data_IF_594525476542
#
_entry.id   IF_594525476542
#
_cell.length_a   1.000
_cell.length_b   1.000
_cell.length_c   1.000
_cell.angle_alpha   90.00
_cell.angle_beta   90.00
_cell.angle_gamma   90.00
#
_symmetry.space_group_name_H-M   'P 1'
#
loop_
_entity.id
_entity.type
_entity.pdbx_description
1 polymer ?
#
# COMPACT_ATOMS: atom_id res chain seq x y z
N UNK A 1 -11.90 -27.73 10.59
CA UNK A 1 -10.21 -27.66 11.08
C UNK A 1 -9.97 -29.24 10.79
N UNK A 2 -10.70 -30.35 10.80
CA UNK A 2 -9.82 -32.05 10.93
C UNK A 2 -8.56 -32.20 11.79
N UNK A 3 -8.19 -31.10 13.12
CA UNK A 3 -7.13 -31.54 12.98
C UNK A 3 -6.94 -32.47 14.29
N UNK A 4 -7.59 -32.97 14.64
CA UNK A 4 -7.67 -34.59 15.37
C UNK A 4 -7.53 -35.82 14.44
N UNK A 5 -7.71 -35.59 12.83
CA UNK A 5 -7.60 -36.63 12.10
C UNK A 5 -5.83 -36.22 11.42
N UNK A 6 -5.60 -35.06 10.72
CA UNK A 6 -4.33 -34.67 10.86
C UNK A 6 -3.69 -33.01 11.06
N UNK A 7 -2.81 -33.20 12.54
CA UNK A 7 -2.66 -32.30 13.24
C UNK A 7 -1.69 -31.33 12.26
N UNK A 8 -1.37 -31.88 10.96
CA UNK A 8 -0.12 -30.60 10.60
C UNK A 8 -1.15 -30.21 8.84
N UNK A 9 -2.15 -30.29 8.43
CA UNK A 9 -2.60 -30.48 7.59
C UNK A 9 -2.56 -29.06 7.06
N UNK A 10 -2.45 -28.07 7.47
CA UNK A 10 -2.09 -26.59 7.53
C UNK A 10 -0.52 -26.48 6.76
N UNK A 11 0.78 -26.94 7.76
CA UNK A 11 2.16 -26.75 7.42
C UNK A 11 2.80 -27.17 6.27
N UNK A 12 2.10 -28.53 5.67
CA UNK A 12 2.82 -29.27 4.92
C UNK A 12 3.98 -29.65 5.18
N UNK A 13 4.81 -30.31 4.17
CA UNK A 13 6.16 -31.02 4.68
C UNK A 13 6.64 -29.97 5.00
N UNK A 14 7.81 -30.12 5.98
CA UNK A 14 8.57 -29.11 6.77
C UNK A 14 9.69 -28.67 5.66
N UNK A 15 10.00 -29.22 4.46
CA UNK A 15 10.66 -28.40 3.54
C UNK A 15 10.20 -27.79 2.35
N UNK A 16 9.22 -27.31 2.84
CA UNK A 16 8.27 -26.74 1.38
C UNK A 16 7.92 -25.13 2.11
N UNK A 17 8.17 -24.40 2.94
CA UNK A 17 7.60 -23.33 3.66
C UNK A 17 9.49 -22.47 3.57
N UNK A 18 9.17 -21.43 2.52
CA UNK A 18 10.55 -20.13 2.48
C UNK A 18 11.04 -19.84 3.68
N UNK A 19 11.58 -20.20 3.67
CA UNK A 19 12.60 -19.70 4.90
C UNK A 19 12.43 -18.01 5.05
N UNK A 20 11.92 -17.42 3.99
CA UNK A 20 11.46 -16.14 4.67
C UNK A 20 9.99 -15.66 4.60
N UNK A 21 9.43 -16.09 5.74
CA UNK A 21 7.37 -15.98 5.39
C UNK A 21 7.21 -14.32 4.92
N UNK A 22 7.71 -13.48 4.86
CA UNK A 22 8.00 -12.34 4.09
C UNK A 22 8.36 -11.89 2.78
N UNK A 23 8.75 -12.86 2.11
CA UNK A 23 9.07 -12.84 0.63
C UNK A 23 8.28 -12.24 -0.49
N UNK A 24 8.83 -11.67 -1.38
CA UNK A 24 7.76 -10.86 -2.08
C UNK A 24 7.08 -12.00 -2.91
N UNK A 25 7.58 -13.06 -3.13
CA UNK A 25 6.64 -13.96 -4.16
C UNK A 25 5.60 -14.78 -3.71
N UNK A 26 5.29 -14.50 -2.24
CA UNK A 26 4.18 -15.33 -1.42
C UNK A 26 3.46 -13.64 -1.72
N UNK A 27 3.75 -13.17 -1.78
CA UNK A 27 2.78 -11.44 -1.91
C UNK A 27 2.12 -11.57 -3.31
N UNK A 28 0.52 -11.24 -3.08
CA UNK A 28 -0.75 -11.26 -4.41
C UNK A 28 -0.69 -9.98 -4.41
N UNK A 29 0.44 -9.22 -5.19
CA UNK A 29 1.01 -7.84 -5.33
C UNK A 29 -0.43 -7.27 -6.57
N UNK A 30 -0.66 -8.36 -7.42
CA UNK A 30 -1.61 -8.07 -8.66
C UNK A 30 -3.03 -8.02 -8.62
N UNK A 31 -3.76 -9.00 -7.33
CA UNK A 31 -4.89 -9.44 -7.01
C UNK A 31 -5.15 -7.76 -6.37
N UNK A 32 -4.55 -7.77 -4.92
CA UNK A 32 -4.60 -6.44 -4.06
C UNK A 32 -4.45 -5.58 -5.25
N UNK A 33 -3.52 -5.06 -5.90
CA UNK A 33 -4.02 -3.51 -7.22
C UNK A 33 -5.43 -3.60 -8.09
N UNK A 34 -5.53 -4.96 -8.17
CA UNK A 34 -6.93 -4.56 -8.85
C UNK A 34 -8.02 -4.60 -8.21
N UNK A 35 -8.13 -4.87 -6.94
CA UNK A 35 -9.20 -4.78 -5.86
C UNK A 35 -9.43 -3.18 -5.56
N UNK A 36 -7.86 -2.68 -5.61
CA UNK A 36 -7.74 -1.14 -4.45
C UNK A 36 -8.26 -0.65 -6.11
N UNK A 37 -8.28 -0.73 -7.36
CA UNK A 37 -8.21 -0.12 -8.31
C UNK A 37 -10.05 0.27 -8.33
N UNK A 38 -10.87 -0.87 -7.68
CA UNK A 38 -12.44 -1.11 -7.99
C UNK A 38 -13.43 -0.04 -6.51
N UNK A 39 -12.21 -0.12 -5.64
CA UNK A 39 -12.92 0.41 -4.22
C UNK A 39 -13.05 2.22 -4.10
N UNK A 40 -12.10 2.80 -5.55
CA UNK A 40 -11.88 3.97 -5.45
C UNK A 40 -13.17 4.38 -5.59
N UNK A 41 -13.34 6.03 -4.86
CA UNK A 41 -14.85 6.28 -5.34
C UNK A 41 -14.36 7.65 -5.77
N UNK A 42 -15.12 8.66 -6.88
CA UNK A 42 -14.51 9.72 -7.62
C UNK A 42 -15.71 10.54 -7.17
N UNK A 43 -15.91 11.68 -5.95
CA UNK A 43 -16.19 12.65 -5.34
C UNK A 43 -16.66 13.52 -6.07
N UNK A 44 -15.75 14.05 -7.38
CA UNK A 44 -15.48 15.52 -7.87
C UNK A 44 -15.09 15.10 -8.99
N UNK A 45 -15.39 15.66 -10.61
CA UNK A 45 -14.22 15.97 -11.68
C UNK A 45 -14.88 17.35 -11.94
N UNK A 46 -14.44 18.48 -11.70
CA UNK A 46 -14.52 19.87 -11.87
C UNK A 46 -13.70 20.00 -13.61
N UNK A 47 -14.16 20.43 -14.66
CA UNK A 47 -13.32 20.85 -15.87
C UNK A 47 -12.57 19.59 -16.72
N UNK A 48 -13.11 18.47 -16.52
CA UNK A 48 -12.43 17.24 -17.21
C UNK A 48 -10.86 16.96 -16.67
N UNK A 49 -10.93 17.64 -14.83
CA UNK A 49 -9.22 17.55 -14.60
C UNK A 49 -8.78 15.99 -14.96
N UNK A 50 -9.72 14.78 -14.62
CA UNK A 50 -9.30 14.06 -14.48
C UNK A 50 -9.75 13.12 -15.70
N UNK A 51 -8.88 12.11 -16.55
CA UNK A 51 -7.90 11.45 -16.05
C UNK A 51 -6.17 12.50 -16.37
N UNK A 52 -5.18 12.68 -15.85
CA UNK A 52 -4.08 13.47 -15.65
C UNK A 52 -3.33 13.12 -17.02
N UNK A 53 -3.18 14.46 -17.51
CA UNK A 53 -1.33 13.88 -18.74
C UNK A 53 -0.76 13.23 -17.70
N UNK A 54 -0.01 11.84 -18.56
CA UNK A 54 1.41 11.43 -18.07
C UNK A 54 2.69 12.23 -18.71
N UNK A 55 2.29 13.42 -19.17
CA UNK A 55 3.05 14.26 -19.57
C UNK A 55 3.72 15.35 -18.68
N UNK A 56 2.96 15.31 -18.24
CA UNK A 56 2.66 16.97 -16.98
C UNK A 56 3.69 17.04 -16.16
N UNK A 57 3.53 18.11 -15.54
CA UNK A 57 4.61 18.37 -14.14
C UNK A 57 3.36 18.40 -12.79
N UNK A 58 3.82 17.32 -12.13
CA UNK A 58 2.53 17.15 -10.98
C UNK A 58 3.53 17.01 -9.91
N UNK A 59 2.85 18.43 -8.93
CA UNK A 59 3.30 18.50 -7.51
C UNK A 59 2.34 17.39 -6.51
N UNK A 60 3.08 16.48 -5.95
CA UNK A 60 2.65 16.00 -5.07
C UNK A 60 2.83 16.24 -3.43
N UNK A 61 1.53 16.99 -2.33
CA UNK A 61 1.66 17.43 -1.67
C UNK A 61 0.70 16.61 -0.53
N UNK A 62 1.19 16.61 0.46
CA UNK A 62 0.77 16.46 1.61
C UNK A 62 1.11 15.55 2.36
N UNK A 63 1.02 15.04 3.95
CA UNK A 63 1.66 14.20 4.71
C UNK A 63 1.76 12.96 4.85
N UNK A 64 0.26 12.68 3.84
CA UNK A 64 -0.01 11.26 3.84
C UNK A 64 1.02 10.79 2.66
N UNK A 65 1.23 11.26 1.51
CA UNK A 65 2.01 11.67 0.12
C UNK A 65 3.00 10.28 0.31
N UNK A 66 3.65 10.04 1.25
CA UNK A 66 4.81 9.09 1.35
C UNK A 66 4.83 8.35 2.02
N UNK A 67 3.68 8.09 2.86
CA UNK A 67 3.13 6.98 4.05
C UNK A 67 2.81 5.72 3.52
N UNK A 68 3.89 4.75 3.91
CA UNK A 68 3.91 3.42 3.89
C UNK A 68 2.57 2.70 4.79
N UNK A 69 3.12 3.57 6.20
CA UNK A 69 2.27 2.73 7.34
C UNK A 69 0.29 3.39 7.19
N UNK A 70 0.01 4.39 7.02
CA UNK A 70 -1.24 5.14 6.29
C UNK A 70 -1.76 4.30 5.26
N UNK A 71 -1.08 3.95 3.76
CA UNK A 71 -1.76 3.01 2.95
C UNK A 71 -2.06 1.81 3.05
N UNK A 72 -1.45 1.02 4.30
CA UNK A 72 -1.85 -0.01 4.66
C UNK A 72 -3.05 -0.42 5.46
N UNK A 73 -3.57 1.00 6.30
CA UNK A 73 -4.81 1.30 7.40
C UNK A 73 -4.26 0.31 8.56
N UNK A 74 -5.53 1.07 9.17
CA UNK A 74 -5.88 0.25 10.30
C UNK A 74 -6.00 -1.24 10.26
N UNK A 75 -5.75 -2.37 11.35
CA UNK A 75 -6.22 -3.74 10.96
C UNK A 75 -5.48 -4.43 10.23
N UNK A 76 -4.06 -4.17 9.98
CA UNK A 76 -3.66 -4.88 8.52
C UNK A 76 -2.77 -6.19 9.13
N UNK A 77 -3.31 -6.81 9.90
CA UNK A 77 -2.74 -8.11 10.29
C UNK A 77 -1.11 -8.12 10.48
N UNK A 78 -0.65 -9.05 9.26
CA UNK A 78 0.52 -9.46 9.45
C UNK A 78 1.05 -8.54 7.77
N UNK A 79 0.58 -7.61 7.43
CA UNK A 79 1.54 -6.67 6.41
C UNK A 79 2.42 -6.03 6.84
N UNK A 80 3.35 -5.90 6.50
CA UNK A 80 4.78 -5.01 6.22
C UNK A 80 4.69 -3.86 5.44
N UNK A 81 4.60 -2.97 6.56
CA UNK A 81 4.65 -1.52 6.65
C UNK A 81 5.77 -0.91 4.66
N UNK A 82 6.77 -2.05 5.30
CA UNK A 82 8.33 -1.27 3.88
C UNK A 82 7.70 -1.80 2.68
N UNK A 83 7.13 -2.93 2.41
CA UNK A 83 6.56 -3.65 1.38
C UNK A 83 5.52 -2.69 0.45
N UNK A 84 4.72 -1.84 1.15
CA UNK A 84 3.77 -0.80 0.49
C UNK A 84 3.99 -0.37 -0.42
N UNK A 85 3.08 0.25 -1.37
CA UNK A 85 3.19 1.22 -2.51
C UNK A 85 2.85 2.51 -2.40
N UNK A 86 3.76 3.82 -1.64
CA UNK A 86 3.31 4.66 -1.20
C UNK A 86 2.49 5.61 -2.39
N UNK A 87 1.33 6.64 -2.02
CA UNK A 87 0.69 7.51 -3.43
C UNK A 87 2.00 8.21 -4.02
N UNK A 88 3.09 8.84 -3.59
CA UNK A 88 3.68 8.76 -4.48
C UNK A 88 4.88 8.00 -4.97
N UNK A 89 4.74 7.13 -4.79
CA UNK A 89 5.60 6.15 -5.58
C UNK A 89 4.99 5.31 -6.55
N UNK A 90 3.46 5.18 -6.05
CA UNK A 90 2.25 5.11 -7.70
C UNK A 90 2.55 6.38 -8.51
N UNK A 91 2.04 7.22 -8.21
CA UNK A 91 2.09 8.08 -9.22
C UNK A 91 3.31 7.79 -10.02
N UNK A 92 4.60 8.61 -9.62
CA UNK A 92 6.20 8.16 -9.82
C UNK A 92 5.98 6.87 -10.91
N UNK A 93 5.77 5.76 -10.51
CA UNK A 93 5.44 4.65 -11.27
C UNK A 93 4.67 4.98 -12.49
N UNK A 94 3.35 5.24 -12.57
CA UNK A 94 2.64 5.38 -13.65
C UNK A 94 3.23 6.37 -14.76
N UNK A 95 3.91 7.58 -14.17
CA UNK A 95 4.24 8.68 -15.12
C UNK A 95 5.63 8.31 -15.57
N UNK A 96 6.56 7.35 -15.33
CA UNK A 96 7.74 7.04 -15.32
C UNK A 96 8.68 8.19 -16.00
N UNK A 97 8.91 8.59 -17.35
CA UNK A 97 9.84 9.44 -18.09
C UNK A 97 9.26 10.36 -18.55
N UNK A 98 8.05 10.38 -18.95
CA UNK A 98 7.14 11.25 -19.52
C UNK A 98 6.70 12.36 -19.28
N UNK A 99 7.07 12.38 -17.61
CA UNK A 99 6.47 13.81 -17.00
C UNK A 99 7.50 13.70 -15.59
N UNK A 100 7.42 15.13 -14.98
CA UNK A 100 7.88 15.34 -13.85
C UNK A 100 7.15 15.53 -12.66
N UNK A 101 7.79 14.24 -11.85
CA UNK A 101 7.22 14.65 -10.46
C UNK A 101 7.88 15.22 -9.03
N UNK A 102 7.29 16.31 -8.64
CA UNK A 102 7.67 17.26 -7.23
C UNK A 102 6.72 16.93 -6.13
N UNK A 103 7.81 16.61 -4.83
CA UNK A 103 6.91 16.40 -3.97
C UNK A 103 7.98 17.46 -2.28
N UNK A 104 6.40 17.61 -2.18
CA UNK A 104 7.02 18.54 -0.62
C UNK A 104 5.50 17.89 0.30
N UNK A 105 6.57 17.54 1.54
CA UNK A 105 5.59 17.07 2.46
C UNK A 105 4.54 18.00 3.54
N UNK A 106 4.29 19.07 3.17
CA UNK A 106 3.78 20.43 3.55
C UNK A 106 3.54 20.30 5.10
N UNK A 107 3.02 19.91 5.37
CA UNK A 107 2.60 19.85 7.19
C UNK A 107 2.57 18.35 7.74
N UNK A 108 3.40 18.05 9.18
CA UNK A 108 3.27 17.34 9.92
C UNK A 108 1.88 16.78 10.35
N UNK A 109 1.29 15.83 10.58
CA UNK A 109 0.37 14.97 11.11
C UNK A 109 0.47 15.52 12.75
N UNK A 110 -0.69 15.53 13.64
CA UNK A 110 -0.75 15.55 15.12
C UNK A 110 -0.08 13.97 15.51
N UNK A 111 0.69 13.96 16.53
CA UNK A 111 0.81 12.36 16.89
C UNK A 111 -0.34 12.49 18.19
N UNK A 112 -1.08 11.75 17.70
CA UNK A 112 -1.65 11.13 19.15
C UNK A 112 -1.00 10.18 19.80
N UNK A 113 -0.32 10.85 20.84
CA UNK A 113 0.18 9.94 22.18
C UNK A 113 -0.92 8.73 22.43
N UNK A 114 -0.57 7.22 22.10
CA UNK A 114 -1.80 6.68 22.88
C UNK A 114 -1.17 6.71 23.93
N UNK A 115 -2.52 7.12 25.15
CA UNK A 115 -1.90 6.84 26.63
C UNK A 115 -1.55 5.48 26.95
N UNK A 116 -0.33 5.39 26.99
CA UNK A 116 0.14 4.41 28.11
C UNK A 116 -0.40 4.42 29.27
N UNK A 117 -1.31 3.56 29.95
CA UNK A 117 -1.49 3.51 31.31
C UNK A 117 -0.85 2.71 32.09
N UNK A 118 0.13 3.03 32.72
CA UNK A 118 0.62 1.78 33.63
C UNK A 118 0.22 1.78 34.73
#
# INVERSE_FOLDING_TARGET
>A
MGLFNDPYSHLGPKESDPVDTNAESRLHRKEAREVARESLVLLKNRLETLPLKKSATIAVVGPLADSKRDVMGSWSAAGVADQSVTVLTGIKNSVGENGKVLYAKGRTLPVTKALSIS
#
